data_IF_505371036952
#
_entry.id   IF_505371036952
#
_cell.length_a   1.000
_cell.length_b   1.000
_cell.length_c   1.000
_cell.angle_alpha   90.00
_cell.angle_beta   90.00
_cell.angle_gamma   90.00
#
_symmetry.space_group_name_H-M   'P 1'
#
loop_
_entity.id
_entity.type
_entity.pdbx_description
1 polymer ?
#
# COMPACT_ATOMS: atom_id res chain seq x y z
N UNK A 1 -7.21 3.82 2.96
CA UNK A 1 -7.44 5.54 2.90
C UNK A 1 -6.10 5.42 3.69
N UNK A 2 -6.42 6.87 2.85
CA UNK A 2 -5.31 8.00 3.54
C UNK A 2 -5.72 8.87 3.96
N UNK A 3 -5.80 9.38 5.42
CA UNK A 3 -5.98 10.62 6.06
C UNK A 3 -5.05 11.53 6.72
N UNK A 4 -5.52 13.07 6.35
CA UNK A 4 -4.89 14.08 7.58
C UNK A 4 -5.57 14.83 8.44
N UNK A 5 -4.80 15.33 9.19
CA UNK A 5 -5.29 16.38 10.11
C UNK A 5 -4.75 17.91 9.96
N UNK A 6 -5.69 18.45 9.42
CA UNK A 6 -5.14 19.84 9.42
C UNK A 6 -6.37 20.97 9.88
N UNK A 7 -5.61 21.74 10.49
CA UNK A 7 -6.61 22.80 11.52
C UNK A 7 -7.08 22.55 12.26
N UNK A 8 -7.21 20.91 12.65
CA UNK A 8 -8.16 20.16 13.68
C UNK A 8 -9.23 19.53 12.81
N UNK A 9 -9.71 19.60 12.13
CA UNK A 9 -10.07 18.89 10.61
C UNK A 9 -9.58 17.49 10.30
N UNK A 10 -10.00 16.45 10.33
CA UNK A 10 -9.98 15.40 9.27
C UNK A 10 -10.43 14.73 8.24
N UNK A 11 -9.42 15.35 7.32
CA UNK A 11 -9.81 14.93 5.77
C UNK A 11 -9.32 13.89 5.05
N UNK A 12 -10.18 13.22 4.44
CA UNK A 12 -10.12 12.01 3.65
C UNK A 12 -8.90 12.38 2.16
N UNK A 13 -7.80 12.24 2.26
CA UNK A 13 -6.82 12.37 1.07
C UNK A 13 -7.18 11.33 0.09
N UNK A 14 -7.25 10.61 0.25
CA UNK A 14 -7.06 9.39 -1.32
C UNK A 14 -7.38 7.74 -0.64
N UNK A 15 -7.84 7.03 -1.72
CA UNK A 15 -8.76 6.15 -1.70
C UNK A 15 -7.79 5.12 -3.02
N UNK A 16 -7.40 4.48 -3.04
CA UNK A 16 -6.75 3.52 -4.11
C UNK A 16 -7.85 2.04 -4.57
N UNK A 17 -8.91 2.12 -4.55
CA UNK A 17 -9.81 1.57 -5.01
C UNK A 17 -11.03 2.17 -5.41
N UNK A 18 -11.23 2.12 -7.23
CA UNK A 18 -12.35 2.93 -7.73
C UNK A 18 -14.08 1.69 -7.44
N UNK A 19 -14.14 1.39 -6.62
CA UNK A 19 -15.36 0.79 -5.80
C UNK A 19 -15.84 2.04 -4.85
N UNK A 20 -17.03 1.92 -4.61
CA UNK A 20 -17.66 3.08 -3.59
C UNK A 20 -17.29 2.82 -2.38
N UNK A 21 -17.19 3.73 -1.86
CA UNK A 21 -16.66 3.59 -0.13
C UNK A 21 -17.56 2.98 0.43
N UNK A 22 -18.96 2.83 0.42
CA UNK A 22 -20.38 2.49 1.14
C UNK A 22 -20.10 0.63 0.93
N UNK A 23 -19.38 0.43 -0.24
CA UNK A 23 -19.81 -1.23 -0.20
C UNK A 23 -17.80 -1.39 0.72
N UNK A 24 -17.43 -0.49 1.17
CA UNK A 24 -16.00 -1.00 1.69
C UNK A 24 -16.38 -1.45 3.48
N UNK A 25 -17.02 -2.07 3.99
CA UNK A 25 -17.51 -2.69 5.44
C UNK A 25 -16.23 -3.17 5.85
N UNK A 26 -14.85 -3.69 5.13
CA UNK A 26 -13.98 -4.32 6.81
C UNK A 26 -13.69 -5.37 6.36
N UNK A 27 -15.05 -6.07 5.25
CA UNK A 27 -15.28 -7.76 5.66
C UNK A 27 -13.83 -8.47 4.85
N UNK A 28 -13.88 -9.35 5.10
CA UNK A 28 -12.99 -10.25 4.36
C UNK A 28 -13.16 -10.32 3.42
N UNK A 29 -14.15 -9.84 2.46
CA UNK A 29 -14.61 -10.10 0.96
C UNK A 29 -14.50 -9.02 0.13
N UNK A 30 -14.91 -7.96 0.96
CA UNK A 30 -13.98 -6.24 0.31
C UNK A 30 -12.74 -5.79 0.71
N UNK A 31 -11.96 -6.10 1.77
CA UNK A 31 -10.81 -5.38 1.94
C UNK A 31 -9.91 -5.48 0.59
N UNK A 32 -10.00 -6.60 0.50
CA UNK A 32 -8.67 -6.59 -0.86
C UNK A 32 -9.56 -5.84 -2.03
N UNK A 33 -10.62 -5.72 -2.45
CA UNK A 33 -11.36 -4.60 -3.28
C UNK A 33 -11.25 -3.16 -2.89
N UNK A 34 -11.01 -2.88 -1.69
CA UNK A 34 -11.30 -1.61 -1.02
C UNK A 34 -9.70 -1.23 -0.95
N UNK A 35 -8.39 -1.98 -1.08
CA UNK A 35 -7.46 -1.46 -0.86
C UNK A 35 -6.78 -1.70 0.90
N UNK A 36 -6.05 -1.91 1.54
CA UNK A 36 -5.14 -1.95 2.54
C UNK A 36 -3.76 -1.00 2.65
N UNK A 37 -3.90 -0.30 2.85
CA UNK A 37 -2.33 0.81 2.82
C UNK A 37 -1.85 0.26 4.34
N UNK A 38 -0.42 -0.16 4.48
CA UNK A 38 -0.04 -0.72 5.39
C UNK A 38 1.41 0.32 5.32
N UNK A 39 1.75 0.79 4.55
CA UNK A 39 3.24 1.69 5.00
C UNK A 39 2.83 3.08 3.83
N UNK A 40 3.49 3.71 4.38
CA UNK A 40 3.33 5.45 4.75
C UNK A 40 4.78 6.27 4.95
N UNK A 41 5.51 7.32 3.69
CA UNK A 41 6.53 7.74 4.21
C UNK A 41 6.39 9.22 3.24
N UNK A 42 7.12 10.14 3.50
CA UNK A 42 6.96 11.54 2.80
C UNK A 42 8.44 11.56 2.03
N UNK A 43 8.19 12.06 0.29
CA UNK A 43 9.22 12.20 0.06
C UNK A 43 10.09 13.14 0.00
N UNK A 44 9.00 14.34 -0.52
CA UNK A 44 9.18 15.44 -0.06
C UNK A 44 8.59 16.41 0.67
N UNK A 45 8.40 17.78 0.57
CA UNK A 45 7.59 19.03 0.78
C UNK A 45 5.76 18.66 0.87
N UNK A 46 5.67 18.53 -0.95
CA UNK A 46 4.56 17.91 -1.61
C UNK A 46 3.78 16.57 -1.04
N UNK A 47 4.60 15.83 -1.54
CA UNK A 47 4.70 14.10 -1.97
C UNK A 47 4.79 13.12 -0.50
N UNK A 48 4.04 12.16 -0.27
CA UNK A 48 3.91 10.96 0.20
C UNK A 48 3.76 9.95 -0.67
N UNK A 49 4.30 8.85 -0.16
CA UNK A 49 4.66 8.09 -1.04
C UNK A 49 3.57 6.60 0.17
N UNK A 50 2.33 6.02 -0.21
CA UNK A 50 1.90 5.00 0.64
C UNK A 50 1.88 3.42 -0.50
N UNK A 51 1.82 2.71 0.40
CA UNK A 51 1.90 1.25 0.25
C UNK A 51 1.00 0.78 0.14
N UNK A 52 0.14 -0.07 -0.65
CA UNK A 52 -1.11 -0.64 -0.52
C UNK A 52 -0.78 -2.22 -0.94
N UNK A 53 -1.05 -3.13 -0.09
CA UNK A 53 -0.60 -4.24 -0.08
C UNK A 53 -1.11 -4.88 -1.36
N UNK A 54 -2.22 -4.74 -1.85
CA UNK A 54 -3.13 -4.96 -2.76
C UNK A 54 -3.00 -4.15 -4.25
N UNK A 55 -2.97 -3.15 -3.92
CA UNK A 55 -2.88 -2.22 -5.35
C UNK A 55 -1.97 -1.96 -5.74
N UNK A 56 -0.65 -1.62 -4.69
CA UNK A 56 0.89 -1.43 -4.97
C UNK A 56 1.64 -0.16 -4.36
N UNK A 57 2.29 0.80 -4.82
CA UNK A 57 2.95 1.80 -4.13
C UNK A 57 2.67 2.94 -4.95
N UNK A 58 1.86 3.94 -4.21
CA UNK A 58 1.60 5.14 -4.85
C UNK A 58 2.11 6.59 -4.66
N UNK A 59 2.56 7.63 -5.20
CA UNK A 59 2.67 9.16 -4.94
C UNK A 59 1.77 9.82 -4.96
N UNK A 60 1.48 10.58 -3.87
CA UNK A 60 0.24 11.47 -3.45
C UNK A 60 0.80 12.93 -3.41
N UNK A 61 0.48 13.92 -4.03
CA UNK A 61 1.07 15.44 -3.66
C UNK A 61 -0.26 15.62 -3.11
N UNK A 62 0.16 16.19 -1.32
CA UNK A 62 -0.97 16.69 -0.41
C UNK A 62 -1.75 17.85 -1.16
N UNK A 63 -1.00 18.72 -1.61
CA UNK A 63 -1.46 20.12 -2.20
C UNK A 63 -2.44 20.15 -3.23
N UNK A 64 -1.89 19.65 -4.38
CA UNK A 64 -2.88 18.86 -5.71
C UNK A 64 -3.91 17.94 -5.74
N UNK A 65 -3.94 17.11 -4.44
CA UNK A 65 -4.68 15.75 -4.76
C UNK A 65 -4.53 14.69 -5.63
N UNK A 66 -3.21 15.43 -6.32
CA UNK A 66 -3.02 14.32 -7.85
C UNK A 66 -1.95 13.10 -6.72
N UNK A 67 -2.34 12.05 -7.65
CA UNK A 67 -1.71 10.63 -7.05
C UNK A 67 -1.09 9.91 -8.36
N UNK A 68 -0.16 9.59 -8.35
CA UNK A 68 0.73 8.25 -9.38
C UNK A 68 0.95 6.86 -8.91
N UNK A 69 0.56 6.27 -9.93
CA UNK A 69 0.93 4.14 -9.68
C UNK A 69 2.67 4.78 -9.60
N UNK A 70 3.23 4.20 -8.72
CA UNK A 70 4.84 4.34 -9.23
C UNK A 70 5.35 2.13 -9.24
N UNK A 71 4.60 1.59 -8.17
CA UNK A 71 4.45 0.23 -9.01
C UNK A 71 2.64 -0.17 -8.49
N UNK A 72 2.50 -1.37 -9.58
CA UNK A 72 1.17 -1.51 -9.79
C UNK A 72 0.98 -2.82 -9.89
N UNK A 73 0.46 -3.69 -8.64
CA UNK A 73 0.34 -5.24 -8.70
C UNK A 73 -0.39 -5.76 -9.84
N UNK A 74 -0.22 -7.18 -10.28
CA UNK A 74 0.91 -7.86 -10.10
C UNK A 74 1.93 -7.34 -10.42
N UNK A 75 3.19 -7.26 -10.12
CA UNK A 75 4.74 -7.27 -10.60
C UNK A 75 5.19 -7.83 -9.92
N UNK A 76 6.02 -8.23 -10.52
CA UNK A 76 7.33 -9.68 -10.06
C UNK A 76 8.61 -9.39 -9.87
N UNK A 77 9.24 -10.08 -8.95
CA UNK A 77 11.03 -9.88 -8.58
C UNK A 77 11.60 -11.58 -8.41
N UNK A 78 12.27 -11.26 -9.61
CA UNK A 78 12.86 -12.47 -9.99
C UNK A 78 11.98 -13.81 -10.31
N UNK A 79 11.01 -13.66 -10.93
CA UNK A 79 9.90 -14.19 -11.33
C UNK A 79 8.60 -14.76 -9.76
N UNK A 80 8.89 -14.28 -9.06
CA UNK A 80 7.88 -14.45 -7.87
C UNK A 80 6.94 -12.77 -7.83
N UNK A 81 5.80 -13.46 -7.60
CA UNK A 81 4.79 -12.07 -7.64
C UNK A 81 5.07 -11.29 -5.89
N UNK A 82 4.69 -9.86 -5.88
CA UNK A 82 4.78 -9.49 -4.92
C UNK A 82 3.10 -9.43 -4.16
N UNK A 83 3.22 -10.11 -2.90
CA UNK A 83 1.47 -10.24 -2.45
C UNK A 83 1.55 -9.84 -1.38
N UNK A 84 2.45 -9.38 -1.04
CA UNK A 84 2.28 -8.65 0.62
C UNK A 84 2.82 -7.44 1.19
N UNK A 85 3.29 -6.55 0.11
CA UNK A 85 3.49 -5.09 -0.05
C UNK A 85 3.20 -4.80 1.58
N UNK A 86 3.83 -4.25 2.19
CA UNK A 86 3.86 -4.23 4.05
C UNK A 86 4.90 -2.12 3.91
N UNK A 87 6.07 -2.16 3.70
CA UNK A 87 6.26 -0.72 3.93
C UNK A 87 7.68 -0.27 3.22
N UNK A 88 7.77 0.91 3.10
CA UNK A 88 8.42 1.65 2.31
C UNK A 88 9.41 2.82 2.79
N UNK A 89 10.52 3.25 2.22
CA UNK A 89 11.64 3.95 2.63
C UNK A 89 12.16 4.79 1.49
N UNK A 90 12.51 5.75 1.70
CA UNK A 90 12.91 6.81 0.84
C UNK A 90 14.94 7.03 1.17
N UNK A 91 15.45 6.04 0.44
CA UNK A 91 16.65 6.26 0.25
C UNK A 91 17.80 7.88 -0.08
N UNK A 92 17.13 7.89 -0.79
CA UNK A 92 17.31 9.30 -1.70
C UNK A 92 16.26 9.51 -2.85
N UNK A 93 16.96 10.36 -3.89
CA UNK A 93 16.02 11.04 -5.09
C UNK A 93 15.82 9.97 -6.00
N UNK A 94 16.96 9.22 -6.08
CA UNK A 94 16.57 8.01 -7.41
C UNK A 94 16.09 6.45 -6.59
N UNK A 95 16.36 6.86 -5.67
CA UNK A 95 16.25 5.53 -4.46
C UNK A 95 15.07 5.18 -3.38
N UNK A 96 14.09 4.17 -3.97
CA UNK A 96 13.42 3.45 -3.01
C UNK A 96 13.45 2.18 -2.34
N UNK A 97 12.99 2.11 -1.58
CA UNK A 97 13.64 0.48 -0.56
C UNK A 97 12.17 0.10 0.15
N UNK A 98 11.71 -1.02 -0.56
CA UNK A 98 10.32 -1.57 0.28
C UNK A 98 10.36 -3.05 1.13
N UNK A 99 9.23 -3.50 1.43
CA UNK A 99 8.99 -4.46 2.25
C UNK A 99 7.99 -5.29 1.01
N UNK A 100 8.32 -6.58 1.34
CA UNK A 100 7.00 -7.53 0.64
C UNK A 100 7.23 -8.94 1.59
N UNK A 101 6.28 -8.57 2.09
CA UNK A 101 6.11 -9.92 3.35
C UNK A 101 6.22 -11.31 3.14
N UNK A 102 5.54 -11.49 1.63
CA UNK A 102 5.64 -12.84 1.05
C UNK A 102 5.50 -12.76 0.13
N UNK A 103 6.33 -13.53 -1.08
CA UNK A 103 6.13 -13.79 -2.32
C UNK A 103 4.69 -14.57 -2.82
N UNK A 104 4.23 -15.39 -1.38
CA UNK A 104 3.18 -16.35 -1.86
C UNK A 104 1.83 -15.92 -1.21
N UNK A 105 1.81 -15.56 -0.21
CA UNK A 105 0.32 -15.10 0.87
C UNK A 105 -0.28 -13.95 0.82
N UNK A 106 -1.20 -13.01 0.74
CA UNK A 106 -1.42 -11.73 0.94
C UNK A 106 -1.80 -11.78 2.12
N UNK A 107 -1.91 -9.94 2.88
CA UNK A 107 -2.68 -9.72 3.84
C UNK A 107 -3.90 -10.39 4.05
N UNK A 108 -4.72 -11.32 3.33
CA UNK A 108 -6.34 -12.02 3.94
C UNK A 108 -5.57 -13.30 4.06
N UNK A 109 -4.30 -13.66 3.94
CA UNK A 109 -3.95 -15.01 4.20
C UNK A 109 -2.67 -15.42 5.71
N UNK A 110 -2.93 -13.94 5.88
CA UNK A 110 -1.64 -13.39 7.29
C UNK A 110 -1.43 -14.90 7.72
N UNK A 111 -2.85 -15.67 8.16
CA UNK A 111 -2.12 -16.85 9.30
C UNK A 111 -1.57 -17.83 8.25
N UNK A 112 -1.34 -17.97 7.09
CA UNK A 112 -0.72 -19.00 6.43
C UNK A 112 0.61 -18.39 6.46
N UNK A 113 1.16 -17.29 6.21
CA UNK A 113 2.76 -16.74 6.26
C UNK A 113 3.08 -17.65 7.67
N UNK A 114 2.38 -16.98 8.70
CA UNK A 114 2.93 -17.16 10.28
C UNK A 114 2.70 -19.10 10.39
N UNK A 115 1.42 -20.09 10.16
CA UNK A 115 1.75 -21.54 10.13
C UNK A 115 2.82 -21.81 9.32
N UNK A 116 2.99 -21.56 7.98
CA UNK A 116 3.81 -22.17 6.84
C UNK A 116 5.38 -21.64 7.14
N UNK A 117 5.53 -20.44 8.13
CA UNK A 117 6.93 -20.13 8.71
C UNK A 117 8.29 -20.15 7.51
N UNK A 118 7.77 -20.05 6.44
CA UNK A 118 8.82 -20.54 5.33
C UNK A 118 9.66 -18.43 5.31
N UNK A 119 10.86 -18.66 5.19
CA UNK A 119 11.11 -17.33 4.66
C UNK A 119 11.28 -16.85 3.15
N UNK A 120 10.31 -16.45 2.63
CA UNK A 120 9.80 -15.98 1.04
C UNK A 120 9.45 -14.56 1.09
N UNK A 121 9.73 -13.55 2.31
CA UNK A 121 9.91 -12.14 2.67
C UNK A 121 10.85 -11.34 2.09
N UNK A 122 10.97 -10.61 1.30
CA UNK A 122 11.98 -9.73 0.78
C UNK A 122 11.80 -8.18 1.41
#
# INVERSE_FOLDING_TARGET
MVVNIKDGNIQKIFRFSSIDSDQCDGSFDTEEKCGRPLGLRRLDDETILVVDTYFGIFSINLEKGQHMAILKNPTEVNGEPLKFLNDIDVVNDDELIFTDSSSRWNWHHFMNVLLEGIPNGR
#
